data_IF_097177756588
#
_entry.id   IF_097177756588
#
_cell.length_a   1.000
_cell.length_b   1.000
_cell.length_c   1.000
_cell.angle_alpha   90.00
_cell.angle_beta   90.00
_cell.angle_gamma   90.00
#
_symmetry.space_group_name_H-M   'P 1'
#
loop_
_entity.id
_entity.type
_entity.pdbx_description
1 polymer ?
#
# COMPACT_ATOMS: atom_id res chain seq x y z
N UNK A 1 3.79 -24.45 -16.76
CA UNK A 1 3.62 -23.84 -16.61
C UNK A 1 2.87 -22.54 -17.77
N UNK A 2 3.25 -23.17 -19.19
CA UNK A 2 2.36 -22.96 -20.28
C UNK A 2 1.07 -23.42 -20.39
N UNK A 3 1.16 -25.20 -20.21
CA UNK A 3 -0.33 -25.37 -20.04
C UNK A 3 -1.11 -25.85 -19.18
N UNK A 4 -0.80 -24.75 -17.69
CA UNK A 4 -1.16 -24.53 -16.03
C UNK A 4 -1.02 -23.49 -15.86
N UNK A 5 -1.65 -22.68 -16.21
CA UNK A 5 -1.49 -21.11 -16.30
C UNK A 5 -2.20 -20.76 -14.49
N UNK A 6 -3.18 -21.40 -14.61
CA UNK A 6 -3.43 -21.20 -12.53
C UNK A 6 -2.08 -21.58 -11.20
N UNK A 7 -1.54 -22.70 -12.02
CA UNK A 7 -0.05 -23.12 -11.47
C UNK A 7 0.61 -21.72 -10.94
N UNK A 8 0.88 -21.70 -12.57
CA UNK A 8 1.87 -20.12 -12.24
C UNK A 8 1.65 -18.78 -11.11
N UNK A 9 0.36 -18.45 -11.44
CA UNK A 9 -0.01 -17.40 -9.87
C UNK A 9 0.25 -18.38 -8.67
N UNK A 10 -0.45 -19.56 -8.25
CA UNK A 10 -0.01 -20.37 -6.93
C UNK A 10 1.55 -19.96 -6.92
N UNK A 11 2.43 -20.51 -8.12
CA UNK A 11 3.66 -20.65 -7.92
C UNK A 11 4.51 -19.26 -7.51
N UNK A 12 3.60 -18.61 -7.66
CA UNK A 12 4.35 -16.85 -7.16
C UNK A 12 4.15 -16.57 -6.29
N UNK A 13 2.62 -16.75 -5.64
CA UNK A 13 2.25 -16.44 -4.49
C UNK A 13 2.51 -17.00 -3.41
N UNK A 14 2.53 -18.28 -3.63
CA UNK A 14 3.03 -19.45 -2.14
C UNK A 14 4.58 -20.08 -2.23
N UNK A 15 5.20 -19.81 -3.59
CA UNK A 15 6.83 -20.17 -3.26
C UNK A 15 7.58 -18.30 -3.85
N UNK A 16 8.87 -18.67 -3.30
CA UNK A 16 10.26 -17.81 -3.83
C UNK A 16 10.53 -18.31 -4.91
N UNK A 17 10.29 -18.75 -5.96
CA UNK A 17 10.56 -19.39 -7.52
C UNK A 17 11.14 -18.26 -8.24
N UNK A 18 10.19 -17.01 -8.30
CA UNK A 18 10.62 -16.11 -9.22
C UNK A 18 11.77 -15.04 -8.74
N UNK A 19 11.91 -15.12 -7.13
CA UNK A 19 13.18 -14.47 -6.67
C UNK A 19 14.80 -15.56 -7.15
N UNK A 20 14.38 -17.28 -6.60
CA UNK A 20 15.39 -18.43 -6.85
C UNK A 20 15.66 -17.95 -8.41
N UNK A 21 14.78 -17.56 -9.31
CA UNK A 21 14.89 -17.52 -10.60
C UNK A 21 15.91 -16.59 -10.97
N UNK A 22 15.56 -15.64 -10.72
CA UNK A 22 16.53 -14.22 -10.52
C UNK A 22 17.75 -14.15 -10.25
N UNK A 23 18.05 -14.95 -9.06
CA UNK A 23 19.45 -15.15 -8.89
C UNK A 23 19.93 -16.30 -9.39
N UNK A 24 19.20 -17.27 -9.62
CA UNK A 24 20.20 -17.92 -10.48
C UNK A 24 20.23 -17.99 -12.14
N UNK A 25 19.46 -16.81 -12.05
CA UNK A 25 20.28 -16.03 -14.10
C UNK A 25 21.27 -15.61 -14.21
N UNK A 26 21.84 -15.15 -12.72
CA UNK A 26 22.89 -14.03 -12.59
C UNK A 26 24.44 -15.27 -12.54
N UNK A 27 23.86 -16.72 -12.37
CA UNK A 27 24.82 -17.70 -11.96
C UNK A 27 25.58 -18.73 -13.02
N UNK A 28 24.07 -19.14 -13.70
CA UNK A 28 24.41 -19.71 -14.87
C UNK A 28 25.13 -19.44 -16.20
N UNK A 29 25.63 -20.75 -16.53
CA UNK A 29 26.77 -20.72 -17.52
C UNK A 29 26.53 -21.30 -18.72
N UNK A 30 25.20 -22.04 -18.57
CA UNK A 30 24.72 -22.75 -19.87
C UNK A 30 23.68 -22.04 -20.44
N UNK A 31 23.71 -21.92 -21.84
CA UNK A 31 22.83 -20.95 -22.51
C UNK A 31 21.27 -21.43 -22.69
N UNK A 32 21.41 -22.78 -22.51
CA UNK A 32 20.05 -23.36 -22.54
C UNK A 32 19.08 -23.35 -21.87
N UNK A 33 19.90 -23.84 -20.18
CA UNK A 33 19.08 -23.43 -19.50
C UNK A 33 18.93 -21.77 -18.96
N UNK A 34 19.37 -20.59 -19.37
CA UNK A 34 19.82 -19.65 -19.27
C UNK A 34 18.18 -19.14 -19.90
N UNK A 35 17.80 -19.77 -21.18
CA UNK A 35 16.96 -19.77 -21.61
C UNK A 35 15.28 -20.21 -21.27
N UNK A 36 15.57 -20.99 -20.78
CA UNK A 36 14.65 -22.08 -20.26
C UNK A 36 14.08 -20.85 -18.51
N UNK A 37 15.08 -20.21 -18.41
CA UNK A 37 15.37 -19.18 -17.13
C UNK A 37 14.08 -18.07 -17.38
N UNK A 38 14.88 -17.46 -18.35
CA UNK A 38 13.89 -16.00 -18.74
C UNK A 38 12.79 -16.83 -19.26
N UNK A 39 12.68 -17.73 -20.13
CA UNK A 39 11.13 -17.87 -20.80
C UNK A 39 10.38 -18.52 -19.40
N UNK A 40 10.72 -19.28 -18.07
CA UNK A 40 9.84 -19.38 -16.67
C UNK A 40 9.79 -17.67 -16.36
N UNK A 41 11.07 -17.26 -16.28
CA UNK A 41 10.61 -15.80 -15.88
C UNK A 41 9.54 -14.58 -16.36
N UNK A 42 9.68 -14.47 -17.97
CA UNK A 42 9.14 -13.91 -18.77
C UNK A 42 7.25 -14.45 -18.81
N UNK A 43 7.02 -15.46 -18.72
CA UNK A 43 6.56 -16.39 -18.32
C UNK A 43 4.75 -16.37 -16.86
N UNK A 44 5.83 -15.72 -15.97
CA UNK A 44 5.66 -15.23 -14.30
C UNK A 44 5.25 -13.93 -14.55
N UNK A 45 6.08 -13.12 -15.36
CA UNK A 45 6.20 -11.67 -15.52
C UNK A 45 4.83 -11.11 -16.23
N UNK A 46 4.51 -11.76 -17.20
CA UNK A 46 3.61 -11.83 -18.34
C UNK A 46 2.06 -11.85 -17.25
N UNK A 47 1.99 -12.79 -16.30
CA UNK A 47 1.42 -12.92 -15.40
C UNK A 47 0.93 -11.71 -14.02
N UNK A 48 2.12 -11.29 -13.79
CA UNK A 48 1.84 -10.10 -12.72
C UNK A 48 2.16 -9.04 -13.79
N UNK A 49 1.76 -8.72 -14.80
CA UNK A 49 1.43 -7.62 -15.69
C UNK A 49 0.51 -7.75 -15.69
N UNK A 50 -0.39 -8.81 -15.92
CA UNK A 50 -2.17 -8.32 -16.13
C UNK A 50 -2.84 -7.49 -15.63
N UNK A 51 -2.35 -6.18 -16.04
CA UNK A 51 -3.97 -5.61 -15.63
C UNK A 51 -5.14 -5.99 -16.21
N UNK A 52 -5.88 -6.20 -14.65
CA UNK A 52 -7.43 -6.81 -14.96
C UNK A 52 -7.94 -6.04 -16.73
N UNK A 53 -8.31 -6.72 -17.65
CA UNK A 53 -8.18 -6.70 -19.14
C UNK A 53 -9.40 -5.65 -18.89
N UNK A 54 -9.67 -5.12 -17.95
CA UNK A 54 -11.08 -3.91 -17.93
C UNK A 54 -10.50 -2.72 -16.62
N UNK A 55 -9.38 -3.14 -16.40
CA UNK A 55 -8.86 -2.09 -15.20
C UNK A 55 -8.44 -0.48 -15.53
N UNK A 56 -8.71 0.82 -14.91
CA UNK A 56 -8.44 1.73 -15.40
C UNK A 56 -6.63 2.56 -14.74
N UNK A 57 -5.98 2.28 -15.88
CA UNK A 57 -4.65 2.50 -15.16
C UNK A 57 -4.32 4.06 -14.66
N UNK A 58 -4.17 4.31 -13.51
CA UNK A 58 -3.70 6.03 -12.69
C UNK A 58 -2.56 6.67 -12.46
N UNK A 59 -1.58 5.71 -12.90
CA UNK A 59 0.16 5.63 -12.43
C UNK A 59 0.69 7.13 -13.13
N UNK A 60 -0.07 7.94 -14.18
CA UNK A 60 -0.14 9.08 -14.97
C UNK A 60 -0.18 10.13 -13.84
N UNK A 61 -1.46 10.10 -12.87
CA UNK A 61 -2.27 10.85 -12.18
C UNK A 61 -2.43 10.44 -10.83
N UNK A 62 -1.97 9.71 -10.66
CA UNK A 62 -1.93 9.69 -8.73
C UNK A 62 -0.36 9.01 -8.03
N UNK A 63 -0.23 9.69 -7.42
CA UNK A 63 1.20 9.50 -6.62
C UNK A 63 0.80 9.22 -5.28
N UNK A 64 0.77 8.31 -4.45
CA UNK A 64 0.91 8.21 -3.18
C UNK A 64 1.84 8.80 -1.99
N UNK A 65 1.59 9.61 -1.27
CA UNK A 65 2.49 10.44 -0.46
C UNK A 65 3.54 10.12 0.20
N UNK A 66 4.45 10.38 0.28
CA UNK A 66 6.08 10.23 1.01
C UNK A 66 5.36 10.39 2.07
N UNK A 67 5.06 9.61 2.97
CA UNK A 67 5.83 10.13 4.72
C UNK A 67 7.23 9.91 5.15
N UNK A 68 7.72 10.34 5.53
CA UNK A 68 9.48 10.74 6.43
C UNK A 68 9.53 11.43 7.09
N UNK A 69 10.31 10.98 8.42
CA UNK A 69 10.58 11.42 9.80
C UNK A 69 11.07 12.70 9.81
N UNK A 70 11.87 12.63 9.07
CA UNK A 70 12.68 14.00 9.31
C UNK A 70 12.24 14.89 8.26
N UNK A 71 11.81 14.67 7.35
CA UNK A 71 11.55 15.80 6.05
C UNK A 71 10.17 14.99 5.20
N UNK A 72 9.27 15.32 6.26
CA UNK A 72 8.16 15.05 5.21
C UNK A 72 7.70 15.96 4.07
N UNK A 73 8.55 15.29 2.97
CA UNK A 73 8.15 15.80 1.69
C UNK A 73 7.09 15.67 1.38
N UNK A 74 5.56 16.33 1.43
CA UNK A 74 4.85 16.13 0.62
C UNK A 74 4.80 16.24 -0.58
N UNK A 75 4.49 15.06 -1.54
CA UNK A 75 4.10 15.43 -2.87
C UNK A 75 2.78 15.91 -2.81
N UNK A 76 2.69 16.20 -3.95
CA UNK A 76 1.02 16.54 -4.20
C UNK A 76 0.31 15.43 -4.42
N UNK A 77 -0.86 15.08 -3.71
CA UNK A 77 -1.36 13.59 -3.74
C UNK A 77 -2.99 14.02 -4.56
N UNK A 78 -3.01 12.18 -4.95
CA UNK A 78 -4.45 12.22 -5.68
C UNK A 78 -5.59 11.39 -4.62
N UNK A 79 -6.73 11.94 -4.50
CA UNK A 79 -7.61 11.84 -3.54
C UNK A 79 -8.53 10.92 -4.24
N UNK A 80 -9.48 9.52 -3.39
CA UNK A 80 -9.81 8.78 -3.51
C UNK A 80 -11.04 9.42 -2.97
N UNK A 81 -12.69 9.33 -3.57
CA UNK A 81 -13.74 10.19 -3.01
C UNK A 81 -14.86 9.41 -3.29
N UNK A 82 -15.41 9.02 -2.46
CA UNK A 82 -16.97 8.57 -2.33
C UNK A 82 -18.12 9.82 -3.28
N UNK A 83 -18.77 9.76 -4.18
CA UNK A 83 -19.40 10.71 -4.70
C UNK A 83 -20.20 11.60 -3.48
N UNK A 84 -20.31 13.19 -3.44
CA UNK A 84 -21.21 13.62 -2.36
C UNK A 84 -20.54 13.77 -0.87
N UNK A 85 -19.18 12.93 -1.13
CA UNK A 85 -18.48 12.55 0.30
C UNK A 85 -18.04 14.00 0.70
N UNK A 86 -18.57 14.39 2.18
CA UNK A 86 -18.51 15.83 2.72
C UNK A 86 -16.79 16.05 2.62
N UNK A 87 -16.42 17.24 2.87
CA UNK A 87 -14.82 17.33 3.20
C UNK A 87 -14.69 17.77 4.73
N UNK A 88 -14.29 17.59 5.10
CA UNK A 88 -14.13 17.72 6.55
C UNK A 88 -13.37 19.02 6.90
N UNK A 89 -14.31 19.83 7.77
CA UNK A 89 -13.33 21.30 7.70
C UNK A 89 -12.34 21.29 8.50
N UNK A 90 -11.61 21.68 8.03
CA UNK A 90 -10.02 22.04 8.49
C UNK A 90 -10.10 23.42 9.15
N UNK A 91 -10.73 23.08 10.39
CA UNK A 91 -10.58 24.40 11.26
C UNK A 91 -9.19 24.56 12.51
N UNK A 92 -8.20 23.60 12.07
CA UNK A 92 -7.19 23.74 12.49
C UNK A 92 -6.35 24.63 12.14
N UNK A 93 -5.67 25.95 12.32
CA UNK A 93 -4.57 26.24 11.77
C UNK A 93 -3.05 26.01 12.35
N UNK A 94 -3.14 24.87 13.09
CA UNK A 94 -1.66 24.49 13.46
C UNK A 94 -1.80 23.33 14.29
N UNK A 95 -0.84 22.49 14.23
CA UNK A 95 -0.64 21.18 14.77
C UNK A 95 0.30 21.77 15.81
N UNK A 96 0.75 21.39 17.13
CA UNK A 96 1.43 21.39 17.64
C UNK A 96 1.87 23.33 17.52
N UNK A 97 3.41 23.48 17.03
CA UNK A 97 3.46 24.41 17.18
C UNK A 97 4.06 24.95 15.73
N UNK A 98 3.47 23.86 14.54
CA UNK A 98 3.38 24.13 13.33
C UNK A 98 2.44 24.33 12.39
N UNK A 99 2.25 25.13 11.53
CA UNK A 99 1.17 24.89 10.66
C UNK A 99 0.60 24.35 9.81
N UNK A 100 -0.69 24.19 9.73
CA UNK A 100 -1.50 23.09 8.52
C UNK A 100 -1.17 23.93 7.39
N UNK A 101 -0.34 22.77 6.47
CA UNK A 101 -0.21 23.39 4.90
C UNK A 101 -1.55 22.89 3.94
N UNK A 102 -2.50 23.98 4.37
CA UNK A 102 -3.67 23.87 3.59
C UNK A 102 -3.74 23.84 2.21
N UNK A 103 -2.53 23.92 1.75
CA UNK A 103 -2.82 24.00 0.13
C UNK A 103 -2.03 22.55 -0.12
N UNK A 104 -1.68 21.68 0.58
CA UNK A 104 -1.48 20.62 0.48
C UNK A 104 -2.32 19.55 0.33
N UNK A 105 -3.95 20.29 1.23
CA UNK A 105 -4.97 19.72 1.55
C UNK A 105 -5.70 19.59 -0.03
N UNK A 106 -5.56 20.30 -0.77
CA UNK A 106 -6.35 20.22 -2.33
C UNK A 106 -5.73 18.93 -2.98
N UNK A 107 -6.42 18.57 -3.39
CA UNK A 107 -6.17 17.96 -4.35
C UNK A 107 -5.90 17.95 -5.60
N UNK A 108 -4.42 17.52 -6.55
CA UNK A 108 -3.99 17.54 -8.10
C UNK A 108 -5.08 16.74 -8.80
N UNK A 109 -5.73 15.96 -8.44
CA UNK A 109 -6.72 14.86 -8.89
C UNK A 109 -7.43 13.86 -7.81
N UNK A 110 -8.62 13.74 -8.31
CA UNK A 110 -9.78 13.27 -7.57
C UNK A 110 -10.24 12.28 -8.10
N UNK A 111 -10.45 10.92 -8.27
CA UNK A 111 -11.06 9.93 -8.26
C UNK A 111 -12.37 9.77 -7.45
N UNK A 112 -13.71 9.04 -8.69
CA UNK A 112 -14.21 8.59 -7.99
C UNK A 112 -14.84 7.37 -7.36
N UNK A 113 -15.32 6.99 -6.47
CA UNK A 113 -15.26 5.97 -5.89
C UNK A 113 -15.46 4.64 -6.58
N UNK A 114 -14.72 3.76 -6.51
CA UNK A 114 -14.66 2.28 -6.91
C UNK A 114 -13.99 1.35 -6.05
N UNK A 115 -13.48 0.47 -6.43
CA UNK A 115 -12.16 -0.92 -6.05
C UNK A 115 -10.76 0.19 -7.01
N UNK A 116 -10.33 0.20 -5.85
CA UNK A 116 -8.92 0.88 -6.07
C UNK A 116 -7.80 0.07 -5.63
N UNK A 117 -6.92 -0.03 -6.00
CA UNK A 117 -5.62 -0.95 -5.91
C UNK A 117 -4.47 -0.41 -6.22
N UNK A 118 -3.36 -0.53 -5.35
CA UNK A 118 -2.30 -0.11 -5.23
C UNK A 118 -1.49 -0.75 -5.30
N UNK A 119 -0.53 -1.01 -5.76
CA UNK A 119 1.04 -2.25 -5.55
C UNK A 119 2.32 -0.98 -5.36
N UNK A 120 2.72 -1.46 -4.26
CA UNK A 120 4.29 -0.37 -3.86
C UNK A 120 5.41 -1.58 -4.01
N UNK A 121 6.42 -0.83 -4.51
CA UNK A 121 7.50 -1.76 -3.64
C UNK A 121 8.70 -0.60 -3.31
N UNK A 122 9.24 -1.28 -2.56
CA UNK A 122 10.10 -0.63 -1.59
C UNK A 122 11.37 -1.29 -1.94
N UNK A 123 12.38 -0.25 -1.59
CA UNK A 123 13.88 -0.56 -2.53
C UNK A 123 15.02 0.39 -1.24
N UNK A 124 15.95 0.33 -1.45
CA UNK A 124 17.23 0.85 -0.86
C UNK A 124 18.74 0.70 -2.27
N UNK A 125 19.37 1.82 -2.05
CA UNK A 125 20.27 1.69 -2.64
C UNK A 125 21.60 1.12 -2.04
N UNK A 126 21.54 1.00 -0.14
CA UNK A 126 22.11 0.05 0.76
C UNK A 126 22.05 -1.33 0.49
N UNK A 127 22.96 -1.88 0.69
CA UNK A 127 23.02 -3.61 1.77
C UNK A 127 22.70 -3.54 2.67
N UNK A 128 21.37 -3.82 3.80
CA UNK A 128 21.41 -3.60 5.01
C UNK A 128 21.65 -5.08 5.52
N UNK A 129 22.34 -5.50 6.92
CA UNK A 129 21.94 -6.88 7.21
C UNK A 129 20.92 -6.60 7.94
N UNK A 130 19.69 -7.21 7.86
CA UNK A 130 18.92 -7.43 8.01
C UNK A 130 18.12 -6.21 8.43
N UNK A 131 17.22 -5.61 7.57
CA UNK A 131 16.75 -4.56 8.42
C UNK A 131 15.96 -4.37 9.46
N UNK A 132 16.32 -4.08 11.04
CA UNK A 132 15.46 -3.79 11.96
C UNK A 132 14.58 -2.28 12.01
N UNK A 133 14.88 -1.67 10.77
CA UNK A 133 13.54 0.20 10.45
C UNK A 133 12.82 -0.54 9.88
N UNK A 134 11.40 -0.41 10.07
CA UNK A 134 9.75 -0.74 9.34
C UNK A 134 10.14 0.30 8.58
N UNK A 135 9.44 -0.75 7.74
CA UNK A 135 8.18 0.20 6.09
C UNK A 135 7.26 -0.01 6.63
N UNK A 136 6.07 1.06 6.15
CA UNK A 136 4.90 1.09 6.56
C UNK A 136 4.59 1.66 4.95
N UNK A 137 3.14 1.16 4.48
CA UNK A 137 2.43 1.55 3.64
C UNK A 137 0.90 1.81 4.19
N UNK A 138 0.13 2.13 3.99
CA UNK A 138 -1.36 2.81 4.25
C UNK A 138 -2.15 3.78 3.62
N UNK A 139 -3.15 3.85 4.53
CA UNK A 139 -4.00 4.91 3.54
C UNK A 139 -4.19 6.04 4.82
N UNK A 140 -4.07 7.17 4.50
CA UNK A 140 -4.79 8.51 5.34
C UNK A 140 -5.49 8.91 4.64
N UNK A 141 -6.68 9.59 5.44
CA UNK A 141 -7.70 10.53 5.20
C UNK A 141 -7.19 11.78 3.76
N UNK A 142 -8.49 11.87 3.10
CA UNK A 142 -8.05 12.81 2.52
C UNK A 142 -8.05 13.94 2.79
N UNK A 143 -8.93 14.21 3.91
CA UNK A 143 -8.82 15.97 4.26
C UNK A 143 -7.86 16.13 5.94
N UNK A 144 -6.62 14.86 5.80
CA UNK A 144 -5.80 15.08 7.42
C UNK A 144 -5.01 16.21 7.23
N UNK A 145 -5.00 17.15 8.43
CA UNK A 145 -4.75 18.15 8.19
C UNK A 145 -2.57 18.10 8.38
N UNK A 146 -1.94 18.04 7.20
CA UNK A 146 -0.76 17.52 6.73
C UNK A 146 0.25 19.03 7.33
N UNK A 147 1.55 18.49 8.13
CA UNK A 147 2.26 19.34 8.63
C UNK A 147 3.30 18.78 9.01
N UNK A 148 4.32 19.80 8.99
CA UNK A 148 5.89 19.31 8.72
C UNK A 148 6.49 18.86 9.71
N UNK A 149 5.79 18.31 10.61
CA UNK A 149 5.68 17.73 12.33
C UNK A 149 6.16 16.53 11.96
N UNK A 150 7.66 16.12 12.39
CA UNK A 150 8.28 14.78 13.09
C UNK A 150 7.32 14.18 13.91
N UNK A 151 6.48 14.47 14.57
CA UNK A 151 5.78 13.83 15.56
C UNK A 151 4.51 13.31 14.84
N UNK A 152 4.23 13.43 13.81
CA UNK A 152 3.47 12.44 12.74
C UNK A 152 3.57 10.83 12.42
N UNK A 153 3.41 9.98 12.91
CA UNK A 153 3.64 8.44 12.76
C UNK A 153 2.42 8.28 12.20
N UNK A 154 3.05 7.79 11.03
CA UNK A 154 1.45 6.60 10.49
C UNK A 154 0.90 5.68 11.18
N UNK A 155 -0.16 4.93 11.22
CA UNK A 155 -0.64 4.21 12.14
C UNK A 155 -1.01 4.24 13.46
N UNK A 156 0.15 5.38 14.35
CA UNK A 156 0.15 5.94 15.18
C UNK A 156 -1.18 6.93 16.00
N UNK A 157 -0.35 7.78 15.00
CA UNK A 157 -1.35 9.56 14.84
C UNK A 157 -3.10 8.82 14.63
N UNK A 158 -4.00 9.91 15.13
CA UNK A 158 -4.91 9.63 13.85
C UNK A 158 -5.06 9.94 12.52
N UNK A 159 -6.17 9.29 11.93
CA UNK A 159 -6.32 9.86 10.36
C UNK A 159 -5.63 8.77 9.41
N UNK A 160 -5.09 7.89 9.73
CA UNK A 160 -4.08 7.06 9.15
C UNK A 160 -4.44 5.66 9.25
N UNK A 161 -4.39 4.52 8.54
CA UNK A 161 -4.18 3.41 9.06
C UNK A 161 -2.75 2.79 8.17
N UNK A 162 -2.05 1.83 8.94
CA UNK A 162 -0.76 1.69 8.55
C UNK A 162 -0.86 0.05 8.08
N UNK A 163 -0.08 -0.50 7.47
CA UNK A 163 0.55 -2.16 7.37
C UNK A 163 2.21 -1.84 7.31
N UNK A 164 2.62 -2.69 8.48
CA UNK A 164 4.05 -2.03 8.69
C UNK A 164 4.70 -3.59 8.42
N UNK A 165 6.38 -3.91 7.74
CA UNK A 165 7.06 -4.78 7.40
C UNK A 165 6.93 -5.57 8.36
N UNK A 166 6.77 -5.52 9.63
CA UNK A 166 7.01 -6.72 10.60
C UNK A 166 4.88 -7.34 11.08
N UNK A 167 4.57 -6.82 9.77
CA UNK A 167 3.30 -7.44 9.62
C UNK A 167 1.88 -7.50 10.32
N UNK A 168 2.27 -5.71 11.32
CA UNK A 168 1.23 -5.44 12.16
C UNK A 168 0.81 -4.40 11.16
N UNK A 169 -0.75 -4.52 11.68
CA UNK A 169 -1.30 -3.13 11.17
C UNK A 169 -2.10 -2.58 11.88
N UNK A 170 -1.33 -1.10 11.76
CA UNK A 170 -1.52 0.15 13.05
C UNK A 170 -2.91 0.76 12.49
N UNK A 171 -3.97 1.56 13.82
CA UNK A 171 -4.89 1.68 13.73
C UNK A 171 -4.68 2.63 14.92
N UNK A 172 -4.80 4.31 15.06
CA UNK A 172 -4.80 5.31 15.82
C UNK A 172 -4.41 4.56 16.88
N UNK A 173 -2.78 4.53 16.52
CA UNK A 173 -2.32 3.90 18.36
C UNK A 173 -2.11 2.49 18.52
N UNK A 174 -3.57 1.57 18.31
CA UNK A 174 -3.75 0.15 18.23
C UNK A 174 -2.85 -0.43 16.84
N UNK A 175 -2.06 -1.45 18.26
CA UNK A 175 -1.40 -2.36 16.71
C UNK A 175 -2.51 -3.74 16.94
N UNK A 176 -2.15 -4.57 15.71
CA UNK A 176 -2.91 -5.33 15.23
C UNK A 176 -1.63 -6.85 14.63
N UNK A 177 -0.85 -7.25 15.99
CA UNK A 177 0.45 -8.12 15.34
C UNK A 177 -0.31 -9.35 14.48
N UNK A 178 0.60 -9.74 14.03
CA UNK A 178 0.49 -10.98 13.15
C UNK A 178 1.10 -12.24 14.04
N UNK A 179 0.65 -13.36 13.54
CA UNK A 179 1.34 -14.61 14.41
C UNK A 179 1.94 -15.27 13.13
N UNK A 180 1.52 -14.80 11.91
CA UNK A 180 1.72 -15.70 10.54
C UNK A 180 2.80 -15.06 10.12
N UNK A 181 4.21 -15.74 10.00
CA UNK A 181 5.38 -15.32 9.36
C UNK A 181 5.32 -14.97 8.68
N UNK A 182 4.49 -15.61 7.23
CA UNK A 182 4.23 -14.76 5.74
C UNK A 182 3.19 -14.11 5.73
N UNK A 183 2.84 -12.63 7.15
CA UNK A 183 2.67 -11.69 6.96
C UNK A 183 3.52 -10.66 7.21
N UNK A 184 5.18 -11.55 7.46
CA UNK A 184 6.50 -10.51 7.52
C UNK A 184 6.52 -10.13 6.06
N UNK A 185 7.62 -8.90 5.51
CA UNK A 185 7.74 -8.51 4.43
C UNK A 185 8.68 -7.40 4.49
N UNK A 186 9.32 -7.51 3.45
CA UNK A 186 10.94 -6.79 3.49
C UNK A 186 10.85 -5.91 1.99
N UNK A 187 12.60 -5.57 1.98
CA UNK A 187 12.06 -4.20 0.47
C UNK A 187 12.30 -5.72 -0.58
N UNK A 188 12.50 -4.81 -2.06
CA UNK A 188 12.16 -5.66 -3.25
C UNK A 188 10.44 -7.01 -3.14
N UNK A 189 9.65 -6.64 -2.09
CA UNK A 189 8.36 -7.30 -2.55
C UNK A 189 7.48 -6.01 -2.60
N UNK A 190 6.62 -6.62 -3.60
CA UNK A 190 5.26 -6.14 -4.07
C UNK A 190 4.18 -6.40 -2.99
N UNK A 191 4.37 -4.91 -2.35
CA UNK A 191 3.11 -4.86 -1.08
C UNK A 191 1.81 -3.81 -1.52
N UNK A 192 1.17 -4.67 -1.86
CA UNK A 192 -0.51 -3.84 -2.22
C UNK A 192 -1.35 -3.47 -1.21
N UNK A 193 -2.41 -2.88 -1.57
CA UNK A 193 -3.50 -2.31 -0.98
C UNK A 193 -4.57 -2.00 -2.09
N UNK A 194 -5.76 -2.93 -1.40
CA UNK A 194 -7.34 -2.48 -2.07
C UNK A 194 -8.05 -1.97 -1.30
N UNK A 195 -8.69 -0.90 -2.07
CA UNK A 195 -9.75 0.10 -1.00
C UNK A 195 -10.98 -0.02 -1.82
N UNK A 196 -12.04 -1.04 -1.42
CA UNK A 196 -13.08 -1.00 -1.34
C UNK A 196 -14.25 -0.23 -1.36
N UNK A 197 -14.65 1.43 -2.39
CA UNK A 197 -14.91 1.96 -1.75
C UNK A 197 -16.71 1.61 -1.87
N UNK A 198 -17.00 0.86 -3.09
CA UNK A 198 -18.24 0.73 -2.95
C UNK A 198 -19.09 0.00 -2.02
N UNK A 199 -18.76 -0.76 -1.22
CA UNK A 199 -18.94 -1.55 0.32
C UNK A 199 -19.52 -0.43 1.37
N UNK A 200 -20.29 -1.12 1.89
CA UNK A 200 -20.61 -0.31 3.20
C UNK A 200 -20.96 -1.77 4.18
N UNK A 201 -20.34 -1.50 5.25
CA UNK A 201 -18.96 -0.49 5.75
C UNK A 201 -17.37 -0.79 4.34
N UNK A 202 -17.15 0.53 4.05
CA UNK A 202 -15.80 0.24 3.12
C UNK A 202 -15.17 -0.40 3.55
N UNK A 203 -13.67 -1.14 3.03
CA UNK A 203 -13.02 -2.14 3.34
C UNK A 203 -11.44 -1.62 2.61
N UNK A 204 -10.41 -2.17 3.46
CA UNK A 204 -8.90 -2.32 3.04
C UNK A 204 -8.26 -3.16 3.25
N UNK A 205 -8.03 -3.97 2.12
CA UNK A 205 -7.17 -5.31 2.44
C UNK A 205 -5.50 -5.10 1.95
N UNK A 206 -5.06 -5.73 2.45
CA UNK A 206 -3.45 -5.75 1.89
C UNK A 206 -2.97 -7.30 1.58
N UNK A 207 -2.36 -7.31 1.08
CA UNK A 207 -1.53 -7.97 0.01
C UNK A 207 0.07 -8.15 0.01
N UNK A 208 0.58 -9.17 -0.13
CA UNK A 208 2.18 -9.31 0.07
C UNK A 208 2.42 -10.70 -1.22
N UNK A 209 3.09 -9.76 -2.33
CA UNK A 209 3.24 -10.39 -3.22
C UNK A 209 2.05 -11.25 -4.60
N UNK A 210 0.82 -10.31 -3.99
CA UNK A 210 -0.35 -10.79 -4.68
C UNK A 210 -1.05 -11.89 -3.74
N UNK A 211 -0.32 -12.11 -2.66
CA UNK A 211 -1.70 -12.96 -1.41
C UNK A 211 -1.78 -12.12 -0.69
N UNK A 212 -3.19 -12.53 -0.58
CA UNK A 212 -3.76 -11.36 0.53
C UNK A 212 -3.77 -11.69 2.15
N UNK A 213 -3.14 -11.17 2.99
CA UNK A 213 -3.34 -11.11 4.39
C UNK A 213 -4.57 -11.52 5.04
N UNK A 214 -4.86 -12.46 6.16
CA UNK A 214 -5.75 -12.51 6.90
C UNK A 214 -6.25 -11.42 7.80
N UNK A 215 -5.76 -10.34 7.63
CA UNK A 215 -6.46 -9.17 8.31
C UNK A 215 -6.67 -7.88 7.29
N UNK A 216 -8.06 -7.59 7.56
CA UNK A 216 -8.22 -6.65 6.66
C UNK A 216 -9.33 -5.48 7.54
N UNK A 217 -9.59 -4.48 7.57
CA UNK A 217 -9.85 -3.46 7.88
C UNK A 217 -11.49 -2.79 6.86
N UNK A 218 -11.94 -2.25 7.89
CA UNK A 218 -13.42 -2.02 7.68
C UNK A 218 -13.61 -0.84 8.38
N UNK A 219 -14.55 0.04 7.94
CA UNK A 219 -15.24 1.89 8.28
C UNK A 219 -14.36 2.53 7.96
N UNK A 220 -13.20 2.15 6.87
CA UNK A 220 -12.15 2.87 6.43
C UNK A 220 -12.87 4.76 6.35
N UNK A 221 -12.12 6.35 5.97
CA UNK A 221 -13.08 7.19 5.35
C UNK A 221 -13.26 7.10 4.30
N UNK A 222 -14.61 8.19 4.16
CA UNK A 222 -15.00 8.41 2.69
C UNK A 222 -14.12 8.68 1.62
N UNK A 223 -13.06 9.16 1.55
CA UNK A 223 -11.80 10.05 1.33
C UNK A 223 -10.53 9.83 1.85
N UNK A 224 -9.85 9.36 1.53
CA UNK A 224 -8.54 8.22 1.29
C UNK A 224 -7.40 8.98 0.22
N UNK A 225 -6.17 9.17 1.02
CA UNK A 225 -4.97 8.86 -0.09
C UNK A 225 -4.02 7.62 0.39
N UNK A 226 -3.23 6.95 -0.61
CA UNK A 226 -2.33 6.28 -0.43
C UNK A 226 -1.02 6.51 0.29
N UNK A 227 -0.44 5.99 0.52
CA UNK A 227 1.14 6.31 1.97
C UNK A 227 2.19 5.54 1.36
N UNK A 228 3.18 5.98 1.24
CA UNK A 228 4.36 4.95 1.76
C UNK A 228 5.50 5.42 2.38
N UNK A 229 5.74 5.20 3.82
CA UNK A 229 6.68 5.36 4.38
C UNK A 229 8.08 4.49 4.75
N UNK A 230 9.02 5.88 4.60
CA UNK A 230 10.05 5.04 5.07
C UNK A 230 11.46 6.19 5.78
N UNK A 231 11.92 5.34 6.48
CA UNK A 231 12.48 5.71 7.88
C UNK A 231 14.36 6.16 7.65
N UNK A 232 14.89 5.87 6.80
CA UNK A 232 16.18 5.99 6.94
C UNK A 232 16.27 6.53 5.38
N UNK A 233 17.23 7.74 5.15
CA UNK A 233 17.68 7.85 3.76
C UNK A 233 18.40 7.36 2.97
N UNK A 234 18.30 7.88 1.79
CA UNK A 234 18.45 6.56 0.34
C UNK A 234 17.79 5.47 0.18
N UNK A 235 16.79 5.36 1.20
CA UNK A 235 15.57 4.25 0.28
C UNK A 235 14.33 5.01 -0.42
N UNK A 236 13.48 4.23 -1.47
CA UNK A 236 12.97 4.73 -2.43
C UNK A 236 11.99 3.29 -2.52
N UNK A 237 10.69 4.37 -3.10
CA UNK A 237 9.73 3.19 -3.52
C UNK A 237 9.13 3.19 -4.93
N UNK A 238 8.68 1.98 -5.19
CA UNK A 238 8.29 2.81 -6.94
C UNK A 238 6.80 2.32 -6.72
N UNK A 239 5.80 2.86 -7.55
CA UNK A 239 4.40 2.64 -7.95
C UNK A 239 3.99 1.22 -8.85
N UNK A 240 4.32 0.11 -8.35
CA UNK A 240 4.44 -0.93 -9.92
C UNK A 240 3.41 -1.03 -10.49
N UNK A 241 2.00 -0.65 -9.88
CA UNK A 241 0.70 -0.53 -10.67
C UNK A 241 -0.32 0.03 -9.15
N UNK A 242 -1.23 0.69 -10.12
CA UNK A 242 -2.28 1.67 -9.69
C UNK A 242 -3.33 1.47 -10.35
N UNK A 243 -4.79 1.49 -9.89
CA UNK A 243 -6.22 1.21 -11.09
C UNK A 243 -6.78 1.10 -10.10
N UNK A 244 -7.96 1.42 -11.30
CA UNK A 244 -9.64 1.06 -10.93
C UNK A 244 -9.74 -0.39 -10.97
N UNK A 245 -10.34 -1.00 -10.34
CA UNK A 245 -10.68 -2.42 -10.50
C UNK A 245 -12.36 -2.62 -10.88
N UNK A 246 -12.74 -3.05 -11.67
CA UNK A 246 -14.82 -3.72 -11.45
C UNK A 246 -14.61 -4.36 -10.71
N UNK A 247 -14.17 -5.22 -10.38
CA UNK A 247 -14.51 -6.38 -9.44
C UNK A 247 -13.10 -6.47 -8.30
N UNK A 248 -13.08 -6.72 -6.93
CA UNK A 248 -12.65 -7.02 -5.65
C UNK A 248 -11.72 -7.97 -6.06
N UNK A 249 -10.21 -8.08 -6.15
CA UNK A 249 -9.29 -9.01 -6.10
C UNK A 249 -9.54 -9.78 -4.69
N UNK A 250 -9.29 -8.99 -4.15
CA UNK A 250 -9.63 -9.57 -2.34
C UNK A 250 -10.83 -9.85 -2.03
N UNK A 251 -11.23 -11.14 -1.52
CA UNK A 251 -12.29 -11.85 -1.11
C UNK A 251 -12.19 -12.21 0.54
N UNK A 252 -13.43 -12.01 0.88
CA UNK A 252 -13.70 -12.55 2.84
C UNK A 252 -13.59 -13.63 2.92
N UNK A 253 -12.59 -14.61 3.14
CA UNK A 253 -12.32 -15.94 3.35
C UNK A 253 -12.56 -16.45 4.89
N UNK A 254 -12.58 -17.87 4.86
CA UNK A 254 -12.99 -18.07 6.40
C UNK A 254 -11.07 -17.97 7.37
N UNK A 255 -11.60 -17.50 8.26
CA UNK A 255 -10.27 -17.08 9.03
C UNK A 255 -10.22 -15.79 8.89
N UNK A 256 -10.43 -15.27 8.15
CA UNK A 256 -10.08 -13.69 7.78
C UNK A 256 -10.38 -12.90 9.44
N UNK A 257 -9.83 -12.09 9.82
CA UNK A 257 -10.07 -11.15 11.16
C UNK A 257 -10.45 -9.45 10.23
N UNK A 258 -11.72 -9.04 11.32
CA UNK A 258 -12.07 -7.95 10.87
C UNK A 258 -11.62 -6.98 11.80
N UNK A 259 -10.89 -5.89 11.33
CA UNK A 259 -10.16 -5.02 12.29
C UNK A 259 -11.13 -3.77 11.68
N UNK A 260 -12.02 -3.38 12.69
CA UNK A 260 -13.18 -1.58 12.29
C UNK A 260 -12.15 -0.81 12.68
N UNK A 261 -12.43 0.17 11.98
CA UNK A 261 -11.79 1.85 12.19
C UNK A 261 -12.91 2.50 12.70
N UNK A 262 -13.10 3.09 13.82
CA UNK A 262 -13.76 4.28 14.29
C UNK A 262 -13.81 5.32 13.48
N UNK A 263 -14.96 5.66 13.12
CA UNK A 263 -15.22 7.00 12.21
C UNK A 263 -14.78 8.70 13.36
N UNK A 264 -14.83 8.64 14.91
CA UNK A 264 -14.00 9.36 15.55
C UNK A 264 -12.44 9.10 14.91
N UNK A 265 -11.67 8.40 14.48
CA UNK A 265 -10.31 8.57 14.20
C UNK A 265 -10.35 9.53 13.45
N UNK A 266 -11.13 9.66 12.58
CA UNK A 266 -10.82 11.21 11.42
C UNK A 266 -11.29 12.49 12.03
N UNK A 267 -11.77 12.60 12.80
CA UNK A 267 -12.57 14.13 13.22
C UNK A 267 -11.13 14.81 14.23
N UNK A 268 -10.99 15.87 13.36
CA UNK A 268 -9.69 16.84 13.86
C UNK A 268 -10.09 17.69 14.94
N UNK A 269 -11.42 17.81 15.14
CA UNK A 269 -11.59 19.18 15.81
C UNK A 269 -11.41 19.61 17.13
N UNK A 270 -11.24 18.34 17.89
CA UNK A 270 -10.25 17.77 18.81
C UNK A 270 -8.54 17.91 18.66
N UNK A 271 -8.15 18.63 17.93
CA UNK A 271 -6.86 18.17 17.75
C UNK A 271 -6.31 16.50 17.12
N UNK A 272 -4.86 16.45 16.58
CA UNK A 272 -4.54 15.01 16.17
C UNK A 272 -3.68 14.05 17.28
#
# INVERSE_FOLDING_TARGET
MEQHPDLCIKLLEESHLWNNLNEEKKSISDSELQILVERAIELLENKTSILPNNAISLLDKFRPILLRPNHQKFVEGAHIVIPGAPIRPITLDKVGNKTVMKDLLQAQYTVEAGIVFCNIIFASDFIFQESQIPLKIGIVDADFPMTDSPLFVSGKSKGSISFDSDGTVCINGKFYNTESKEDLWTRNQGISMEADMNVVPRTLRFFINGRQITRYVTNIPARIRFFGSMMIEGEWFNINSLYILEHPQGQLRSGDVEIRANDDHFDYSSGM
#
